data_IF_978320874521
#
_entry.id   IF_978320874521
#
_cell.length_a   1.000
_cell.length_b   1.000
_cell.length_c   1.000
_cell.angle_alpha   90.00
_cell.angle_beta   90.00
_cell.angle_gamma   90.00
#
_symmetry.space_group_name_H-M   'P 1'
#
loop_
_entity.id
_entity.type
_entity.pdbx_description
1 polymer ?
#
# COMPACT_ATOMS: atom_id res chain seq x y z
N UNK A 1 -17.22 -17.42 -24.15
CA UNK A 1 -15.91 -17.22 -24.56
C UNK A 1 -14.75 -17.03 -23.06
N UNK A 2 -14.63 -18.39 -22.71
CA UNK A 2 -13.35 -18.56 -21.52
C UNK A 2 -11.85 -17.62 -22.13
N UNK A 3 -12.11 -16.57 -20.98
CA UNK A 3 -11.33 -15.85 -20.80
C UNK A 3 -9.74 -16.47 -20.50
N UNK A 4 -9.13 -16.93 -20.60
CA UNK A 4 -7.49 -17.48 -20.20
C UNK A 4 -7.29 -16.88 -18.93
N UNK A 5 -7.82 -16.93 -17.62
CA UNK A 5 -7.07 -16.21 -16.29
C UNK A 5 -6.09 -17.17 -16.32
N UNK A 6 -5.42 -18.19 -17.32
CA UNK A 6 -4.02 -18.44 -17.02
C UNK A 6 -3.38 -17.67 -17.78
N UNK A 7 -2.87 -16.52 -17.82
CA UNK A 7 -1.89 -15.50 -18.91
C UNK A 7 -1.60 -14.21 -17.91
N UNK A 8 -2.76 -13.73 -16.86
CA UNK A 8 -2.19 -12.62 -15.99
C UNK A 8 -1.25 -12.44 -14.97
N UNK A 9 -0.33 -11.71 -15.13
CA UNK A 9 0.72 -11.72 -14.87
C UNK A 9 0.83 -11.45 -13.12
N UNK A 10 1.46 -12.36 -12.66
CA UNK A 10 2.08 -12.46 -11.29
C UNK A 10 2.55 -11.62 -10.86
N UNK A 11 2.26 -10.49 -9.74
CA UNK A 11 2.50 -9.74 -9.31
C UNK A 11 3.96 -10.58 -8.36
N UNK A 12 5.27 -10.04 -8.35
CA UNK A 12 6.64 -10.20 -7.48
C UNK A 12 6.39 -9.14 -6.05
N UNK A 13 6.38 -9.66 -5.09
CA UNK A 13 6.37 -8.55 -3.75
C UNK A 13 7.59 -8.19 -3.48
N UNK A 14 8.82 -8.56 -4.43
CA UNK A 14 10.21 -8.27 -3.65
C UNK A 14 10.26 -6.58 -3.95
N UNK A 15 9.46 -5.45 -4.82
CA UNK A 15 9.47 -4.06 -4.80
C UNK A 15 8.28 -3.05 -4.12
N UNK A 16 8.01 -3.01 -3.12
CA UNK A 16 7.06 -2.03 -2.72
C UNK A 16 7.57 -0.77 -2.12
N UNK A 17 7.00 0.10 -2.29
CA UNK A 17 7.23 1.81 -1.04
C UNK A 17 6.13 1.75 0.10
N UNK A 18 6.54 2.15 1.09
CA UNK A 18 5.82 2.40 1.90
C UNK A 18 5.41 4.24 2.32
N UNK A 19 4.53 4.84 1.98
CA UNK A 19 4.20 6.17 2.10
C UNK A 19 3.18 6.51 3.29
N UNK A 20 3.67 7.03 4.65
CA UNK A 20 3.39 7.52 5.59
C UNK A 20 2.85 9.30 5.79
N UNK A 21 1.28 9.65 5.96
CA UNK A 21 1.27 11.04 5.80
C UNK A 21 0.46 11.79 6.97
N UNK A 22 1.32 11.98 8.18
CA UNK A 22 0.33 12.86 8.94
C UNK A 22 -0.75 13.60 8.60
N UNK A 23 -1.69 13.27 8.92
CA UNK A 23 -3.04 13.66 9.24
C UNK A 23 -3.19 15.64 9.98
N UNK A 24 -2.24 15.57 10.91
CA UNK A 24 -1.86 16.84 11.78
C UNK A 24 -0.73 16.90 11.97
N UNK A 25 0.16 16.80 11.41
CA UNK A 25 2.14 17.30 11.53
C UNK A 25 2.38 17.48 13.03
N UNK A 26 2.95 17.20 14.33
CA UNK A 26 3.43 18.36 15.11
C UNK A 26 4.56 18.78 14.63
N UNK A 27 4.84 20.57 14.56
CA UNK A 27 5.37 21.12 14.14
C UNK A 27 6.93 20.92 13.70
N UNK A 28 7.56 19.36 14.59
CA UNK A 28 8.82 18.86 14.56
C UNK A 28 9.20 17.56 13.00
N UNK A 29 7.75 17.25 12.77
CA UNK A 29 7.88 16.45 12.10
C UNK A 29 7.39 16.49 10.57
N UNK A 30 8.15 16.17 9.71
CA UNK A 30 7.96 16.77 8.01
C UNK A 30 6.82 15.54 7.51
N UNK A 31 5.87 15.92 6.79
CA UNK A 31 5.54 15.72 5.69
C UNK A 31 5.97 15.16 4.32
N UNK A 32 5.87 13.84 3.69
CA UNK A 32 5.95 12.51 4.34
C UNK A 32 6.46 12.02 5.97
N UNK A 33 6.54 11.66 6.41
CA UNK A 33 6.96 10.84 7.73
C UNK A 33 7.68 9.99 7.08
N UNK A 34 7.64 9.21 6.22
CA UNK A 34 8.00 8.26 5.69
C UNK A 34 7.44 8.10 4.12
N UNK A 35 8.50 8.28 2.95
CA UNK A 35 8.21 7.71 1.80
C UNK A 35 9.98 7.60 1.52
N UNK A 36 9.85 5.55 1.66
CA UNK A 36 11.11 4.79 1.79
C UNK A 36 10.62 3.55 1.44
N UNK A 37 11.48 2.91 0.51
CA UNK A 37 11.82 1.40 0.76
C UNK A 37 11.85 0.74 2.01
N UNK A 38 11.07 0.22 2.47
CA UNK A 38 10.96 -1.08 3.75
C UNK A 38 11.49 -2.37 3.63
N UNK A 39 12.48 -3.25 4.29
CA UNK A 39 12.58 -4.02 4.24
C UNK A 39 11.80 -5.20 4.28
N UNK A 40 10.72 -4.85 4.64
CA UNK A 40 9.11 -6.27 5.03
C UNK A 40 8.40 -5.23 5.49
N UNK A 41 6.87 -5.77 5.05
CA UNK A 41 5.74 -5.19 4.84
C UNK A 41 4.86 -6.13 5.53
N UNK A 42 3.96 -6.42 6.55
CA UNK A 42 3.39 -7.38 6.93
C UNK A 42 2.33 -6.82 7.65
N UNK A 43 1.20 -7.94 7.52
CA UNK A 43 -0.39 -7.64 8.29
C UNK A 43 -1.39 -6.61 7.44
N UNK A 44 -0.96 -6.87 6.00
CA UNK A 44 -2.08 -6.29 5.45
C UNK A 44 -3.22 -7.29 5.33
N UNK A 45 -4.64 -7.03 6.78
CA UNK A 45 -5.47 -8.33 6.50
C UNK A 45 -6.86 -7.73 7.22
N UNK A 46 -8.04 -8.05 6.53
CA UNK A 46 -8.99 -7.86 7.06
C UNK A 46 -9.78 -9.17 7.38
N UNK A 47 -10.12 -9.19 8.57
CA UNK A 47 -11.10 -10.19 8.73
C UNK A 47 -12.76 -10.01 9.26
N UNK A 48 -13.91 -10.96 8.86
CA UNK A 48 -14.96 -10.82 9.74
C UNK A 48 -15.58 -11.53 9.86
N UNK A 49 -15.88 -11.73 11.29
CA UNK A 49 -16.69 -13.21 12.00
C UNK A 49 -17.97 -13.04 12.05
N UNK A 50 -18.20 -14.37 11.05
CA UNK A 50 -19.47 -14.47 10.83
C UNK A 50 -20.48 -15.25 12.28
N UNK A 51 -21.42 -14.00 12.31
CA UNK A 51 -22.72 -14.64 13.58
C UNK A 51 -23.61 -15.62 13.38
N UNK A 52 -23.69 -16.55 14.10
CA UNK A 52 -24.67 -17.71 13.43
C UNK A 52 -26.18 -17.16 14.50
N UNK A 53 -27.02 -17.52 13.71
CA UNK A 53 -28.57 -16.98 14.31
C UNK A 53 -29.07 -18.46 13.87
N UNK A 54 -29.47 -18.91 15.29
CA UNK A 54 -30.61 -20.20 14.96
C UNK A 54 -31.56 -19.62 14.96
N UNK A 55 -32.68 -20.45 14.17
CA UNK A 55 -34.01 -19.82 13.77
C UNK A 55 -35.01 -20.88 14.65
N UNK A 56 -35.49 -20.94 15.40
CA UNK A 56 -36.38 -21.80 16.51
C UNK A 56 -37.36 -22.83 14.94
N UNK A 57 -37.37 -24.28 15.05
CA UNK A 57 -37.85 -25.18 14.16
C UNK A 57 -37.42 -25.33 12.94
N UNK A 58 -36.07 -24.78 13.37
CA UNK A 58 -35.19 -24.95 11.63
C UNK A 58 -33.94 -25.70 12.46
N UNK A 59 -33.36 -27.31 12.57
CA UNK A 59 -32.46 -28.08 13.17
C UNK A 59 -31.50 -28.39 11.91
N UNK A 60 -31.96 -27.86 10.43
CA UNK A 60 -30.53 -28.51 9.76
C UNK A 60 -29.70 -26.74 9.22
N UNK A 61 -30.40 -26.18 9.28
CA UNK A 61 -29.75 -24.85 8.96
C UNK A 61 -29.79 -23.74 9.65
N UNK A 62 -28.07 -23.39 9.62
CA UNK A 62 -27.91 -21.99 10.76
C UNK A 62 -27.88 -21.14 9.68
N UNK A 63 -28.45 -19.54 9.83
CA UNK A 63 -28.08 -18.59 9.25
C UNK A 63 -26.90 -17.78 9.23
N UNK A 64 -26.29 -17.64 8.67
CA UNK A 64 -25.26 -16.74 8.95
C UNK A 64 -25.30 -15.34 8.61
N UNK A 65 -25.04 -14.75 9.42
CA UNK A 65 -24.94 -13.36 8.85
C UNK A 65 -23.43 -12.69 9.04
N UNK A 66 -22.66 -11.71 8.53
CA UNK A 66 -21.60 -11.14 8.27
C UNK A 66 -21.53 -10.27 9.88
N UNK A 67 -20.25 -10.16 10.01
CA UNK A 67 -19.99 -9.27 11.27
C UNK A 67 -19.26 -8.19 11.19
N UNK A 68 -18.88 -7.34 12.07
CA UNK A 68 -17.67 -5.78 11.69
C UNK A 68 -16.66 -6.62 11.19
N UNK A 69 -16.06 -5.54 10.28
CA UNK A 69 -14.44 -6.36 9.73
C UNK A 69 -13.94 -5.65 11.01
N UNK A 70 -12.95 -6.36 11.17
CA UNK A 70 -12.04 -6.03 12.26
C UNK A 70 -10.01 -6.44 11.02
N UNK A 71 -9.40 -5.18 11.27
CA UNK A 71 -8.19 -5.14 10.57
C UNK A 71 -6.89 -6.07 11.50
N UNK A 72 -5.88 -6.39 10.72
CA UNK A 72 -4.53 -6.74 11.11
C UNK A 72 -3.59 -5.58 11.73
N UNK A 73 -2.78 -6.22 12.18
CA UNK A 73 -1.73 -5.02 12.81
C UNK A 73 -0.54 -4.96 11.78
N UNK A 74 -0.14 -4.17 11.12
CA UNK A 74 0.91 -3.87 10.15
C UNK A 74 2.17 -3.69 10.47
N UNK A 75 3.33 -4.70 10.19
CA UNK A 75 4.56 -4.34 11.11
C UNK A 75 5.61 -4.11 9.69
N UNK A 76 5.89 -2.96 9.99
CA UNK A 76 7.16 -2.35 9.04
C UNK A 76 8.50 -2.55 9.47
N UNK A 77 9.28 -3.04 8.87
CA UNK A 77 10.88 -3.32 9.20
C UNK A 77 11.49 -2.25 8.31
N UNK A 78 12.67 -1.67 8.48
CA UNK A 78 13.58 -0.89 7.57
C UNK A 78 14.86 -1.07 8.14
N UNK A 79 16.11 -0.63 7.27
CA UNK A 79 17.21 -0.29 7.87
C UNK A 79 16.97 0.80 8.77
N UNK A 80 17.81 1.39 9.46
CA UNK A 80 18.02 2.52 10.41
C UNK A 80 18.68 3.66 9.45
N UNK A 81 18.01 4.70 9.22
CA UNK A 81 18.78 6.05 8.64
C UNK A 81 18.99 7.08 9.82
N UNK A 82 19.45 8.16 9.61
CA UNK A 82 20.06 9.40 9.97
C UNK A 82 18.37 10.32 10.11
N UNK A 83 17.16 9.75 9.37
CA UNK A 83 16.25 10.28 9.77
C UNK A 83 15.91 10.12 10.92
N UNK A 84 15.38 10.45 12.18
CA UNK A 84 14.01 9.97 13.12
C UNK A 84 12.55 9.74 13.38
N UNK A 85 11.93 10.41 12.10
CA UNK A 85 10.59 10.58 11.86
C UNK A 85 10.01 9.62 12.49
N UNK A 86 10.17 8.38 12.29
CA UNK A 86 8.60 7.81 12.66
C UNK A 86 8.77 7.38 14.33
N UNK A 87 10.37 7.76 14.75
CA UNK A 87 10.39 7.60 16.26
C UNK A 87 9.99 9.07 16.99
N UNK A 88 9.90 10.15 16.58
CA UNK A 88 9.36 11.42 16.60
C UNK A 88 8.08 11.37 16.47
N UNK A 89 7.10 10.14 15.34
CA UNK A 89 5.64 10.39 15.43
C UNK A 89 5.34 9.63 16.73
N UNK A 90 5.85 7.96 17.02
CA UNK A 90 5.65 7.44 18.24
C UNK A 90 5.40 8.14 19.32
N UNK A 91 6.77 9.05 19.40
CA UNK A 91 7.08 9.69 20.97
C UNK A 91 5.61 10.49 20.76
N UNK A 92 5.17 11.63 19.65
CA UNK A 92 4.30 12.24 19.33
C UNK A 92 2.87 11.50 19.59
N UNK A 93 2.60 10.87 19.27
CA UNK A 93 1.68 9.74 20.00
C UNK A 93 1.19 9.31 21.25
N UNK A 94 2.16 8.83 21.91
CA UNK A 94 2.35 8.79 23.34
C UNK A 94 1.61 10.02 24.05
N UNK A 95 1.96 11.39 23.70
CA UNK A 95 1.66 12.98 24.81
C UNK A 95 0.35 12.84 24.74
N UNK A 96 0.30 13.27 25.82
CA UNK A 96 -1.48 13.69 26.43
C UNK A 96 -1.94 14.95 25.31
N UNK A 97 -3.20 14.30 24.83
CA UNK A 97 -3.68 15.55 23.90
C UNK A 97 -4.06 15.15 22.81
N UNK A 98 -4.09 15.50 21.46
CA UNK A 98 -4.66 15.10 20.18
C UNK A 98 -3.30 13.58 19.93
N UNK A 99 -3.64 12.71 19.52
CA UNK A 99 -2.82 12.14 18.76
C UNK A 99 -3.17 12.15 17.59
N UNK A 100 -1.78 12.39 16.82
CA UNK A 100 -1.43 12.43 15.07
C UNK A 100 -1.44 11.08 14.78
N UNK A 101 -2.45 10.96 13.76
CA UNK A 101 -3.09 9.93 13.11
C UNK A 101 -2.46 9.71 11.50
N UNK A 102 -2.16 9.09 10.88
CA UNK A 102 -1.61 8.99 9.47
C UNK A 102 -2.60 8.14 8.64
N UNK A 103 -2.17 8.58 7.02
CA UNK A 103 -2.85 8.00 6.16
C UNK A 103 -1.38 7.08 5.62
N UNK A 104 -1.86 5.79 5.64
CA UNK A 104 -0.71 4.91 5.24
C UNK A 104 -0.73 4.84 3.42
N UNK A 105 -0.11 4.43 2.38
CA UNK A 105 -0.17 3.95 1.03
C UNK A 105 1.27 3.10 1.12
N UNK A 106 0.72 1.68 0.72
CA UNK A 106 1.57 0.59 0.58
C UNK A 106 1.63 0.30 -0.78
N UNK A 107 2.45 0.75 -1.93
CA UNK A 107 2.58 0.54 -3.27
C UNK A 107 3.00 -0.79 -3.78
N UNK A 108 2.74 -1.28 -4.41
CA UNK A 108 3.68 -2.81 -5.15
C UNK A 108 3.96 -1.97 -6.50
N UNK A 109 4.80 -2.33 -6.66
CA UNK A 109 5.90 -1.94 -7.85
C UNK A 109 6.23 -3.03 -8.52
N UNK A 110 5.86 -2.51 -9.72
CA UNK A 110 6.34 -4.04 -11.36
C UNK A 110 7.75 -3.80 -11.27
N UNK A 111 8.26 -4.43 -12.09
CA UNK A 111 9.81 -4.42 -12.84
C UNK A 111 10.23 -3.36 -13.62
N UNK A 112 8.28 -2.64 -14.20
CA UNK A 112 9.38 -1.78 -15.13
C UNK A 112 8.96 -0.06 -13.98
N UNK A 113 9.07 -0.46 -12.30
CA UNK A 113 8.98 0.76 -12.30
C UNK A 113 7.59 1.43 -11.40
N UNK A 114 6.52 0.86 -12.31
CA UNK A 114 4.92 1.17 -12.07
C UNK A 114 4.05 0.59 -11.03
N UNK A 115 3.52 1.70 -10.03
CA UNK A 115 2.67 1.12 -9.49
C UNK A 115 1.40 0.07 -9.61
N UNK A 116 1.35 -0.68 -9.39
CA UNK A 116 0.39 -2.00 -9.86
C UNK A 116 -0.70 -2.02 -8.98
N UNK A 117 -0.69 -2.24 -7.71
CA UNK A 117 -1.62 -2.37 -6.76
C UNK A 117 -1.69 -1.42 -5.38
N UNK A 118 -2.25 -0.46 -5.03
CA UNK A 118 -2.23 0.11 -3.81
C UNK A 118 -3.07 -0.19 -3.22
N UNK A 119 -2.60 0.05 -1.10
CA UNK A 119 -3.31 -0.61 -0.60
C UNK A 119 -3.75 0.64 0.34
N UNK A 120 -4.30 1.27 0.01
CA UNK A 120 -4.85 2.37 1.27
C UNK A 120 -5.21 2.37 2.51
N UNK A 121 -4.13 2.87 3.45
CA UNK A 121 -5.15 2.24 5.31
C UNK A 121 -4.70 4.18 5.36
N UNK A 122 -6.02 3.52 6.66
CA UNK A 122 -6.63 5.31 7.09
C UNK A 122 -7.00 5.09 8.49
N UNK A 123 -6.66 6.06 9.16
CA UNK A 123 -6.61 6.36 10.92
C UNK A 123 -5.26 5.01 11.73
N UNK A 124 -4.08 5.45 10.70
CA UNK A 124 -2.96 4.71 11.22
C UNK A 124 -2.46 5.07 12.33
N UNK A 125 -2.14 4.38 13.10
CA UNK A 125 -1.74 4.66 14.66
C UNK A 125 -0.69 3.75 15.17
N UNK A 126 0.83 4.40 15.72
CA UNK A 126 2.01 4.00 15.69
C UNK A 126 1.61 3.21 17.67
N UNK A 127 1.64 1.58 17.24
CA UNK A 127 1.39 1.01 19.07
C UNK A 127 2.95 0.31 19.32
N UNK A 128 3.83 0.20 18.34
CA UNK A 128 5.31 -0.30 19.05
C UNK A 128 5.83 -0.08 17.68
N UNK A 129 7.31 0.43 18.77
CA UNK A 129 8.62 0.45 18.04
C UNK A 129 9.37 0.01 18.60
N UNK A 130 10.17 -0.57 17.54
CA UNK A 130 11.93 -1.52 18.21
C UNK A 130 12.95 -1.10 17.80
N UNK A 131 13.75 -0.77 18.36
CA UNK A 131 14.72 -0.78 17.95
C UNK A 131 15.98 -1.51 17.58
N UNK A 132 16.57 -1.90 16.80
CA UNK A 132 18.06 -2.61 16.31
C UNK A 132 18.47 -3.67 17.70
N UNK A 133 18.32 -4.93 17.41
CA UNK A 133 19.62 -5.61 18.14
C UNK A 133 20.85 -5.08 17.75
N UNK A 134 22.14 -4.74 18.72
CA UNK A 134 22.89 -4.16 18.50
C UNK A 134 24.20 -5.57 18.82
N UNK A 135 24.97 -5.63 18.28
CA UNK A 135 26.00 -6.80 18.56
C UNK A 135 27.20 -6.51 17.92
N UNK A 136 28.00 -6.22 18.68
CA UNK A 136 29.57 -5.68 18.27
C UNK A 136 30.00 -6.72 17.35
N UNK A 137 29.72 -7.85 17.18
CA UNK A 137 30.67 -8.90 16.87
C UNK A 137 30.15 -9.33 15.57
N UNK A 138 29.48 -8.46 14.74
CA UNK A 138 28.66 -8.73 13.67
C UNK A 138 28.36 -7.55 12.97
N UNK A 139 28.58 -7.26 11.36
CA UNK A 139 28.89 -5.86 10.98
C UNK A 139 26.75 -6.13 10.47
N UNK A 140 26.62 -6.49 10.79
CA UNK A 140 24.98 -6.30 10.40
C UNK A 140 24.32 -5.28 10.33
N UNK A 141 23.47 -4.95 9.43
CA UNK A 141 22.82 -3.53 9.03
C UNK A 141 21.67 -3.40 10.62
N UNK A 142 21.80 -2.56 10.91
CA UNK A 142 20.76 -1.79 11.97
C UNK A 142 19.10 -1.91 11.55
N UNK A 143 18.48 -2.39 12.01
CA UNK A 143 17.05 -3.07 11.53
C UNK A 143 15.99 -2.42 12.64
N UNK A 144 15.30 -1.27 12.59
CA UNK A 144 14.35 -0.90 13.09
C UNK A 144 12.54 -1.62 12.73
N UNK A 145 11.99 -1.55 13.25
CA UNK A 145 10.64 -2.38 13.57
C UNK A 145 9.60 -1.09 14.10
N UNK A 146 8.75 -0.72 13.56
CA UNK A 146 7.22 -0.39 13.77
C UNK A 146 5.99 -0.78 13.43
N UNK A 147 5.27 -0.94 14.60
CA UNK A 147 3.84 -1.68 14.50
C UNK A 147 3.00 -0.58 14.34
N UNK A 148 1.63 -0.67 14.02
CA UNK A 148 0.78 0.35 13.19
C UNK A 148 -0.34 -0.69 13.30
N UNK A 149 -1.76 -0.06 13.98
CA UNK A 149 -3.08 -0.49 13.64
C UNK A 149 -3.84 0.75 12.76
N UNK A 150 -5.13 0.26 11.85
CA UNK A 150 -5.28 1.30 11.14
C UNK A 150 -6.81 0.73 11.14
N UNK A 151 -7.87 1.54 11.22
CA UNK A 151 -9.18 1.39 11.15
C UNK A 151 -9.88 1.49 9.77
N UNK A 152 -9.26 1.08 8.42
CA UNK A 152 -9.78 0.91 7.27
C UNK A 152 -8.26 0.50 6.70
N UNK A 153 -8.81 -0.37 5.76
CA UNK A 153 -8.00 -0.80 4.64
C UNK A 153 -8.53 -1.01 3.07
N UNK A 154 -8.00 -0.41 2.06
CA UNK A 154 -8.98 -0.84 0.75
C UNK A 154 -7.67 -1.11 -0.12
N UNK A 155 -7.88 -1.13 -1.59
CA UNK A 155 -6.73 -2.20 -2.56
C UNK A 155 -7.52 -1.62 -3.80
N UNK A 156 -6.48 -0.95 -4.21
CA UNK A 156 -6.98 -0.42 -5.86
C UNK A 156 -5.61 -1.17 -6.67
N UNK A 157 -6.48 -1.56 -7.74
CA UNK A 157 -5.83 -2.05 -8.55
C UNK A 157 -5.82 -1.16 -9.99
N UNK A 158 -4.24 -1.17 -10.21
CA UNK A 158 -3.91 -0.07 -11.56
C UNK A 158 -3.93 -1.08 -12.99
N UNK A 159 -4.79 -0.81 -13.73
CA UNK A 159 -4.49 -1.21 -15.16
C UNK A 159 -3.91 0.09 -16.17
N UNK A 160 -2.88 -0.55 -16.88
CA UNK A 160 -2.07 -0.10 -17.89
C UNK A 160 -2.63 -0.44 -18.82
N UNK A 161 -3.80 0.29 -19.36
CA UNK A 161 -4.38 0.79 -20.43
C UNK A 161 -3.18 1.14 -21.68
N UNK A 162 -2.10 0.66 -22.10
CA UNK A 162 -1.93 0.87 -23.08
C UNK A 162 -2.13 1.26 -24.49
N UNK A 163 -2.81 2.66 -24.69
CA UNK A 163 -3.61 2.85 -26.06
C UNK A 163 -2.26 3.05 -26.78
N UNK A 164 -2.22 1.69 -27.29
CA UNK A 164 -1.60 1.86 -28.70
C UNK A 164 -2.53 2.65 -29.54
N UNK A 165 -2.22 3.83 -29.94
CA UNK A 165 -2.86 4.14 -31.33
C UNK A 165 -2.12 3.49 -32.65
N UNK A 166 -3.36 3.06 -33.00
CA UNK A 166 -2.30 1.91 -34.84
C UNK A 166 -3.42 3.03 -35.58
N UNK A 167 -2.47 4.34 -35.73
CA UNK A 167 -2.92 4.98 -36.88
C UNK A 167 -2.56 4.28 -38.13
N UNK A 168 -3.35 3.27 -38.42
CA UNK A 168 -3.25 2.97 -40.35
C UNK A 168 -3.35 4.20 -41.14
N UNK A 169 -1.70 4.93 -41.45
CA UNK A 169 -2.20 5.61 -42.02
C UNK A 169 -2.07 4.87 -43.83
N UNK A 170 -2.74 4.41 -44.05
CA UNK A 170 -3.06 4.63 -45.68
C UNK A 170 -3.20 5.41 -46.47
N UNK A 171 -2.14 5.60 -47.23
CA UNK A 171 -2.12 6.50 -48.28
C UNK A 171 -0.57 7.38 -49.11
N UNK A 172 -0.25 7.43 -49.74
CA UNK A 172 0.73 7.93 -50.79
C UNK A 172 1.08 9.12 -50.23
N UNK A 173 2.78 9.33 -50.36
CA UNK A 173 3.13 10.12 -51.29
C UNK A 173 3.79 11.42 -50.46
N UNK A 174 5.63 11.26 -50.41
CA UNK A 174 5.91 12.79 -50.36
C UNK A 174 6.67 12.77 -48.97
N UNK A 175 7.86 13.02 -48.50
CA UNK A 175 8.71 13.53 -48.29
C UNK A 175 8.79 13.19 -46.41
N UNK A 176 10.02 13.13 -46.22
CA UNK A 176 11.28 12.83 -44.61
C UNK A 176 10.98 14.11 -44.10
N UNK A 177 10.54 14.40 -43.06
CA UNK A 177 10.95 15.41 -41.91
C UNK A 177 10.91 14.75 -40.84
N UNK A 178 12.12 14.33 -39.90
CA UNK A 178 12.14 13.65 -38.74
C UNK A 178 12.10 15.09 -37.88
N UNK A 179 11.27 14.89 -37.36
CA UNK A 179 11.02 15.98 -35.99
C UNK A 179 10.91 15.15 -34.45
N UNK A 180 11.64 15.16 -33.84
CA UNK A 180 11.65 14.52 -32.46
C UNK A 180 10.95 15.46 -31.55
N UNK A 181 10.05 14.38 -30.99
CA UNK A 181 9.01 15.04 -30.31
C UNK A 181 8.39 14.02 -29.22
N UNK A 182 9.17 12.58 -28.79
CA UNK A 182 8.61 12.01 -27.93
C UNK A 182 7.51 12.27 -26.24
N UNK A 183 6.40 12.70 -26.62
CA UNK A 183 5.41 13.28 -25.91
C UNK A 183 4.35 12.27 -25.14
N UNK A 184 5.30 11.20 -24.62
CA UNK A 184 4.23 10.01 -24.00
C UNK A 184 3.44 10.86 -23.07
N UNK A 185 1.90 11.16 -23.64
CA UNK A 185 0.95 11.51 -22.35
C UNK A 185 0.47 9.89 -21.97
N UNK A 186 0.79 9.99 -20.81
CA UNK A 186 0.52 8.47 -19.94
C UNK A 186 -0.97 8.97 -19.03
N UNK A 187 -2.15 8.45 -19.43
CA UNK A 187 -3.41 9.06 -18.81
C UNK A 187 -4.00 8.21 -18.07
N UNK A 188 -3.45 7.97 -16.70
CA UNK A 188 -4.06 7.24 -15.30
C UNK A 188 -5.48 7.19 -15.64
N UNK A 189 -6.51 6.11 -15.65
CA UNK A 189 -7.74 6.27 -15.72
C UNK A 189 -8.11 4.86 -14.43
N UNK A 190 -8.55 5.40 -13.28
CA UNK A 190 -8.72 4.04 -12.33
C UNK A 190 -10.63 4.09 -12.81
N UNK A 191 -10.27 2.67 -12.72
CA UNK A 191 -11.84 2.08 -12.66
C UNK A 191 -11.74 1.53 -11.07
N UNK A 192 -13.20 2.24 -10.50
CA UNK A 192 -13.68 1.62 -9.25
C UNK A 192 -14.48 0.63 -9.27
N UNK A 193 -14.37 -0.92 -9.01
CA UNK A 193 -15.27 -1.49 -8.96
C UNK A 193 -15.47 -1.80 -7.90
N UNK A 194 -16.94 -1.65 -7.26
CA UNK A 194 -17.39 -2.10 -6.03
C UNK A 194 -17.61 -3.27 -5.83
#
# INVERSE_FOLDING_TARGET
MSGDENTLPLYIAFNFEVILNLDDPPGSVQTPVCSASFSDCDGLEMTMEPRVVREGGNNQEHIRLMGPTSYGQLTLKRGMTKTSDLWQWFVAAGQTGRTPTAQGEVHLIDASGQPRVIFTLRNCLPVKMRGPALVAKTGEIAIEEMQLVYSHLSVKHLDVTVSGDSGIVGGSGGGLRVSDSIGANVSVSAKLSI
#
